data_IF_946932126893
#
_entry.id   IF_946932126893
#
_cell.length_a   1.000
_cell.length_b   1.000
_cell.length_c   1.000
_cell.angle_alpha   90.00
_cell.angle_beta   90.00
_cell.angle_gamma   90.00
#
_symmetry.space_group_name_H-M   'P 1'
#
loop_
_entity.id
_entity.type
_entity.pdbx_description
1 polymer ?
#
# COMPACT_ATOMS: atom_id res chain seq x y z
N UNK A 1 -6.18 12.06 12.52
CA UNK A 1 -4.73 11.80 13.30
C UNK A 1 -4.35 11.33 12.03
N UNK A 2 -2.92 11.10 12.33
CA UNK A 2 -2.14 10.32 11.25
C UNK A 2 -1.33 9.28 11.94
N UNK A 3 -1.36 8.08 11.20
CA UNK A 3 -1.45 6.61 11.24
C UNK A 3 -0.11 5.93 10.71
N UNK A 4 0.60 5.39 11.21
CA UNK A 4 1.49 4.45 10.42
C UNK A 4 1.09 3.08 10.85
N UNK A 5 0.67 2.06 9.67
CA UNK A 5 0.19 1.04 9.44
C UNK A 5 1.60 -0.53 9.42
N UNK A 6 1.66 -0.96 10.37
CA UNK A 6 2.66 -2.07 10.49
C UNK A 6 4.10 -1.61 10.61
N UNK A 7 3.99 -0.49 11.46
CA UNK A 7 5.48 -0.09 11.90
C UNK A 7 6.31 -0.52 12.75
N UNK A 8 6.66 -1.48 12.86
CA UNK A 8 7.42 -2.28 13.84
C UNK A 8 7.97 -1.73 14.59
N UNK A 9 9.29 -1.41 14.72
CA UNK A 9 10.70 -0.39 15.17
C UNK A 9 10.89 0.46 14.57
N UNK A 10 9.95 1.20 13.67
CA UNK A 10 10.57 2.30 13.08
C UNK A 10 9.55 3.52 12.51
N UNK A 11 8.70 3.72 13.38
CA UNK A 11 7.80 4.51 13.50
C UNK A 11 8.20 5.78 12.47
N UNK A 12 7.41 6.29 11.56
CA UNK A 12 7.47 7.68 11.03
C UNK A 12 6.94 8.61 12.16
N UNK A 13 8.01 9.61 11.95
CA UNK A 13 7.88 10.70 12.84
C UNK A 13 6.61 11.33 12.57
N UNK A 14 6.01 12.05 13.82
CA UNK A 14 4.47 12.37 14.30
C UNK A 14 3.41 11.92 13.79
N UNK A 15 3.50 10.55 13.72
CA UNK A 15 2.40 9.62 13.38
C UNK A 15 2.24 8.57 14.47
N UNK A 16 0.69 8.07 14.78
CA UNK A 16 0.55 7.00 15.71
C UNK A 16 1.04 5.67 14.71
N UNK A 17 1.82 5.08 15.70
CA UNK A 17 1.90 3.90 15.35
C UNK A 17 1.60 2.79 15.78
N UNK A 18 0.96 1.74 14.51
CA UNK A 18 0.18 0.86 14.87
C UNK A 18 0.65 -0.55 14.73
N UNK A 19 0.88 -1.80 15.40
CA UNK A 19 1.25 -2.87 15.28
C UNK A 19 1.11 -3.55 15.70
N UNK A 20 0.87 -5.17 15.77
CA UNK A 20 0.57 -6.57 16.03
C UNK A 20 1.57 -6.72 17.53
N UNK A 21 2.24 -6.27 17.35
CA UNK A 21 3.64 -6.51 18.02
C UNK A 21 3.96 -5.13 18.78
N UNK A 22 3.91 -5.18 20.41
CA UNK A 22 5.07 -4.16 21.27
C UNK A 22 6.67 -3.70 21.27
N UNK A 23 6.35 -2.25 20.57
CA UNK A 23 7.90 -2.17 20.25
C UNK A 23 7.75 -1.01 20.81
N UNK A 24 9.01 -0.21 21.28
CA UNK A 24 9.18 1.21 21.30
C UNK A 24 8.48 2.12 20.34
N UNK A 25 8.13 1.75 19.26
CA UNK A 25 7.73 2.21 18.21
C UNK A 25 6.06 2.25 18.07
N UNK A 26 5.99 1.62 18.74
CA UNK A 26 4.34 1.09 18.48
C UNK A 26 3.35 1.72 20.05
N UNK A 27 2.43 2.59 19.24
CA UNK A 27 1.68 3.50 20.29
C UNK A 27 0.40 2.35 20.78
N UNK A 28 -0.35 1.92 19.10
CA UNK A 28 -1.25 0.80 19.17
C UNK A 28 -0.84 -0.38 18.92
N UNK A 29 -1.03 -1.38 19.97
CA UNK A 29 -1.38 -2.52 19.76
C UNK A 29 -2.44 -3.37 18.67
N UNK A 30 -2.59 -4.12 18.16
CA UNK A 30 -3.89 -3.97 17.23
C UNK A 30 -3.23 -5.24 16.38
N UNK A 31 -3.67 -6.00 15.83
CA UNK A 31 -3.87 -7.00 14.85
C UNK A 31 -4.35 -6.17 13.38
N UNK A 32 -3.90 -5.71 12.59
CA UNK A 32 -4.46 -5.16 11.26
C UNK A 32 -5.33 -6.33 10.55
N UNK A 33 -5.16 -7.73 10.06
CA UNK A 33 -5.53 -8.56 9.86
C UNK A 33 -7.15 -8.77 10.49
N UNK A 34 -7.34 -8.22 11.82
CA UNK A 34 -8.83 -8.43 12.56
C UNK A 34 -9.44 -7.23 11.89
N UNK A 35 -10.59 -7.34 11.44
CA UNK A 35 -11.38 -6.20 11.57
C UNK A 35 -13.21 -6.36 11.90
N UNK A 36 -13.78 -5.17 12.07
CA UNK A 36 -13.33 -3.54 11.78
C UNK A 36 -11.86 -3.21 13.08
N UNK A 37 -11.31 -2.64 12.61
CA UNK A 37 -9.95 -1.86 13.26
C UNK A 37 -10.36 -0.79 14.27
N UNK A 38 -9.97 -0.44 15.79
CA UNK A 38 -10.57 -0.15 16.76
C UNK A 38 -10.44 1.38 16.38
N UNK A 39 -10.50 2.29 15.28
CA UNK A 39 -10.79 3.32 14.62
C UNK A 39 -11.93 3.66 13.92
N UNK A 40 -12.54 5.16 14.61
CA UNK A 40 -13.46 5.84 13.75
C UNK A 40 -13.31 5.90 12.51
N UNK A 41 -14.31 5.66 11.55
CA UNK A 41 -14.83 6.17 10.23
C UNK A 41 -14.51 7.51 10.24
N UNK A 42 -13.82 7.96 8.53
CA UNK A 42 -13.72 9.44 8.26
C UNK A 42 -12.77 9.74 9.66
N UNK A 43 -11.51 9.27 10.34
CA UNK A 43 -10.85 9.94 11.49
C UNK A 43 -9.56 10.09 11.25
N UNK A 44 -9.12 9.67 9.98
CA UNK A 44 -7.72 9.34 9.77
C UNK A 44 -7.13 10.58 8.72
N UNK A 45 -6.53 11.38 8.67
CA UNK A 45 -6.13 12.54 8.20
C UNK A 45 -5.28 12.13 6.84
N UNK A 46 -3.98 10.94 7.55
CA UNK A 46 -2.80 10.49 6.87
C UNK A 46 -2.20 9.18 6.88
N UNK A 47 -2.17 8.58 6.07
CA UNK A 47 -1.83 6.52 6.15
C UNK A 47 -0.47 6.39 5.33
N UNK A 48 0.41 6.49 6.61
CA UNK A 48 1.83 5.79 6.29
C UNK A 48 1.90 4.38 5.97
N UNK A 49 2.26 3.41 5.22
CA UNK A 49 2.52 1.98 5.19
C UNK A 49 3.25 1.25 4.56
N UNK A 50 4.63 0.94 5.26
CA UNK A 50 5.41 0.61 4.26
C UNK A 50 6.15 -1.04 4.98
N UNK A 51 6.45 -1.51 3.76
CA UNK A 51 6.94 -3.17 3.95
C UNK A 51 5.51 -3.49 4.45
N UNK A 52 4.52 -3.27 4.75
CA UNK A 52 3.54 -4.62 5.45
C UNK A 52 2.54 -4.47 4.47
N UNK A 53 1.66 -4.22 3.35
CA UNK A 53 0.70 -4.53 2.44
C UNK A 53 1.39 -5.47 1.66
N UNK A 54 2.35 -6.08 1.44
CA UNK A 54 2.93 -7.43 0.45
C UNK A 54 2.60 -8.17 1.58
N UNK A 55 2.50 -8.11 2.89
CA UNK A 55 2.44 -9.35 3.81
C UNK A 55 0.80 -9.94 3.67
N UNK A 56 0.31 -8.77 3.58
CA UNK A 56 -1.55 -9.13 3.84
C UNK A 56 -1.55 -10.34 3.04
N UNK A 57 -2.91 -11.39 3.62
CA UNK A 57 -2.91 -12.11 2.95
C UNK A 57 -3.62 -12.05 1.58
N UNK A 58 -3.56 -12.49 0.62
CA UNK A 58 -4.37 -12.04 -0.45
C UNK A 58 -6.44 -11.87 -0.53
N UNK A 59 -6.01 -12.89 0.36
CA UNK A 59 -7.69 -13.10 0.61
C UNK A 59 -8.67 -12.10 1.60
N UNK A 60 -7.49 -11.21 2.01
CA UNK A 60 -7.89 -10.65 3.03
C UNK A 60 -7.54 -8.71 2.33
N UNK A 61 -6.90 -8.66 1.36
CA UNK A 61 -6.59 -7.87 0.86
C UNK A 61 -7.43 -6.69 0.51
N UNK A 62 -8.72 -7.12 0.38
CA UNK A 62 -9.66 -6.33 -0.43
C UNK A 62 -10.15 -5.69 0.83
N UNK A 63 -10.46 -6.27 1.73
CA UNK A 63 -11.13 -6.32 3.54
C UNK A 63 -10.32 -5.13 3.95
N UNK A 64 -9.03 -5.22 3.67
CA UNK A 64 -7.80 -3.91 4.46
C UNK A 64 -7.77 -3.01 3.90
N UNK A 65 -8.59 -2.64 2.00
CA UNK A 65 -8.61 -1.86 1.85
C UNK A 65 -9.82 -0.84 1.81
N UNK A 66 -10.57 -2.30 1.99
CA UNK A 66 -11.95 -1.49 2.92
C UNK A 66 -11.90 -1.09 3.90
N UNK A 67 -11.15 -1.31 4.56
CA UNK A 67 -10.85 -0.62 5.94
C UNK A 67 -10.31 0.46 6.33
N UNK A 68 -9.37 0.75 5.41
CA UNK A 68 -8.09 1.93 5.30
C UNK A 68 -9.58 3.13 4.67
N UNK A 69 -10.23 2.52 3.68
CA UNK A 69 -11.42 3.47 3.09
C UNK A 69 -11.97 4.43 4.36
N UNK A 70 -12.62 3.14 5.05
CA UNK A 70 -13.76 3.36 5.96
C UNK A 70 -13.07 4.42 7.22
N UNK A 71 -11.72 4.25 7.50
CA UNK A 71 -10.76 5.30 8.42
C UNK A 71 -10.56 6.27 7.85
N UNK A 72 -10.23 6.38 6.91
CA UNK A 72 -9.88 7.98 6.21
C UNK A 72 -10.64 8.91 5.71
N UNK A 73 -10.20 10.01 6.01
CA UNK A 73 -11.14 11.31 6.01
C UNK A 73 -11.30 11.10 4.25
N UNK A 74 -12.20 11.67 3.68
CA UNK A 74 -12.30 12.03 2.22
C UNK A 74 -10.86 13.21 2.05
N UNK A 75 -10.21 12.93 0.83
CA UNK A 75 -8.99 13.86 0.07
C UNK A 75 -8.55 13.07 1.19
N UNK A 76 -7.90 12.59 2.31
CA UNK A 76 -6.61 11.76 2.93
C UNK A 76 -5.93 11.26 1.78
N UNK A 77 -4.66 11.15 2.35
CA UNK A 77 -3.54 9.99 1.41
C UNK A 77 -3.06 9.08 2.43
N UNK A 78 -3.06 7.72 2.00
CA UNK A 78 -2.19 7.11 2.37
C UNK A 78 -1.02 6.64 1.16
N UNK A 79 0.09 6.57 1.89
CA UNK A 79 1.52 6.13 1.31
C UNK A 79 1.63 5.28 1.43
N UNK A 80 1.51 4.13 0.21
CA UNK A 80 2.45 2.60 0.09
C UNK A 80 3.30 2.58 0.03
N UNK A 81 4.73 1.79 0.99
CA UNK A 81 6.07 1.53 0.40
C UNK A 81 5.87 0.08 0.27
N UNK A 82 6.10 -0.65 -0.97
CA UNK A 82 6.05 -1.84 -1.12
C UNK A 82 6.83 -2.27 -1.48
N UNK A 83 8.20 -3.78 -1.58
CA UNK A 83 8.85 -4.21 -2.41
C UNK A 83 8.51 -4.46 -3.79
N UNK A 84 9.24 -4.48 -4.86
CA UNK A 84 8.93 -4.62 -6.10
C UNK A 84 10.06 -5.52 -6.83
N UNK A 85 9.73 -5.65 -8.35
CA UNK A 85 10.73 -6.85 -8.81
C UNK A 85 11.53 -8.17 -8.02
N UNK A 86 12.26 -8.12 -8.19
CA UNK A 86 13.03 -9.24 -7.60
C UNK A 86 12.70 -9.14 -5.96
N UNK A 87 12.49 -8.16 -5.38
CA UNK A 87 12.45 -8.11 -4.07
C UNK A 87 11.06 -8.64 -3.54
N UNK A 88 10.42 -8.03 -4.08
CA UNK A 88 8.82 -9.09 -3.66
C UNK A 88 9.36 -10.29 -3.75
N UNK A 89 9.92 -10.89 -4.47
CA UNK A 89 10.14 -12.29 -4.62
C UNK A 89 11.23 -13.14 -3.17
N UNK A 90 11.94 -12.54 -2.54
CA UNK A 90 12.81 -12.42 -2.08
C UNK A 90 12.83 -13.10 -0.55
N UNK A 91 11.22 -12.60 -0.04
CA UNK A 91 11.22 -12.67 1.72
C UNK A 91 9.74 -13.52 1.30
N UNK A 92 9.81 -14.72 1.89
CA UNK A 92 9.02 -15.70 1.74
C UNK A 92 8.03 -15.38 3.03
N UNK A 93 7.79 -14.15 3.70
CA UNK A 93 6.63 -13.77 4.11
C UNK A 93 5.82 -12.96 3.39
N UNK A 94 6.64 -12.40 1.92
CA UNK A 94 5.42 -11.92 1.07
C UNK A 94 4.51 -12.79 0.76
N UNK A 95 3.08 -12.08 0.25
CA UNK A 95 2.30 -12.82 -0.13
C UNK A 95 2.31 -13.12 -1.62
N UNK A 96 1.72 -14.13 -2.65
CA UNK A 96 1.34 -14.19 -3.66
C UNK A 96 0.08 -13.61 -3.96
N UNK A 97 -0.37 -12.93 -5.20
CA UNK A 97 0.66 -12.45 -6.33
C UNK A 97 1.46 -11.10 -5.09
N UNK A 98 2.76 -10.63 -6.10
CA UNK A 98 2.91 -9.53 -5.85
C UNK A 98 2.24 -8.12 -5.91
N UNK A 99 2.61 -7.23 -5.07
CA UNK A 99 2.00 -5.58 -5.24
C UNK A 99 2.51 -5.08 -6.27
N UNK A 100 1.82 -4.79 -7.71
CA UNK A 100 2.61 -4.00 -8.89
C UNK A 100 1.50 -3.05 -8.83
N UNK A 101 1.76 -2.35 -9.69
CA UNK A 101 0.97 -0.79 -10.06
C UNK A 101 -0.50 -0.87 -10.32
N UNK A 102 -0.41 -1.72 -11.43
CA UNK A 102 -2.37 -2.38 -11.39
C UNK A 102 -2.69 -2.75 -10.45
N UNK A 103 -2.15 -3.49 -9.29
CA UNK A 103 -2.80 -3.52 -8.06
C UNK A 103 -3.89 -2.63 -7.83
N UNK A 104 -3.57 -1.63 -7.70
CA UNK A 104 -3.88 -0.38 -6.90
C UNK A 104 -5.09 0.34 -8.09
N UNK A 105 -5.00 -0.50 -9.64
CA UNK A 105 -6.68 0.16 -10.32
C UNK A 105 -8.03 -0.28 -9.64
N UNK A 106 -7.97 -1.63 -9.29
CA UNK A 106 -9.06 -2.36 -8.25
C UNK A 106 -9.63 -1.89 -7.33
N UNK A 107 -8.97 -0.72 -6.67
CA UNK A 107 -9.46 0.00 -6.01
C UNK A 107 -10.23 1.24 -6.10
N UNK A 108 -9.86 1.72 -7.37
CA UNK A 108 -10.67 2.98 -7.99
C UNK A 108 -12.03 2.63 -8.54
N UNK A 109 -13.11 3.46 -8.23
CA UNK A 109 -14.50 2.85 -8.75
C UNK A 109 -14.48 3.52 -10.02
N UNK A 110 -14.05 4.50 -10.53
CA UNK A 110 -14.13 4.77 -11.99
C UNK A 110 -13.98 3.91 -12.70
N UNK A 111 -12.58 3.19 -12.84
CA UNK A 111 -11.61 2.61 -13.59
C UNK A 111 -12.27 1.21 -13.39
N UNK A 112 -13.13 0.58 -12.39
CA UNK A 112 -14.00 -0.57 -12.51
C UNK A 112 -15.26 -0.27 -13.65
N UNK A 113 -15.56 0.96 -13.60
CA UNK A 113 -17.04 0.77 -14.13
C UNK A 113 -16.14 1.12 -15.63
N UNK A 114 -15.22 1.18 -15.91
CA UNK A 114 -14.92 1.93 -17.48
C UNK A 114 -14.57 0.55 -17.73
N UNK A 115 -13.78 -0.73 -16.92
CA UNK A 115 -13.75 -2.33 -17.69
C UNK A 115 -14.90 -3.02 -17.64
N UNK A 116 -15.82 -2.61 -17.20
CA UNK A 116 -17.07 -3.64 -16.62
C UNK A 116 -17.13 -4.30 -15.56
N UNK A 117 -16.33 -4.21 -14.47
CA UNK A 117 -15.64 -4.77 -13.39
C UNK A 117 -16.69 -4.06 -12.30
N UNK A 118 -18.24 -4.20 -12.60
CA UNK A 118 -19.31 -4.24 -11.71
C UNK A 118 -20.16 -4.73 -10.72
N UNK A 119 -19.34 -6.34 -11.61
CA UNK A 119 -20.37 -7.59 -10.86
C UNK A 119 -19.46 -8.12 -9.28
N UNK A 120 -20.42 -9.00 -8.75
CA UNK A 120 -20.22 -9.59 -7.19
C UNK A 120 -18.82 -9.65 -6.95
N UNK A 121 -17.62 -10.45 -7.41
CA UNK A 121 -16.33 -10.73 -7.18
C UNK A 121 -15.68 -8.91 -6.87
N UNK A 122 -15.67 -8.15 -7.65
CA UNK A 122 -15.46 -6.54 -7.83
C UNK A 122 -15.90 -5.76 -7.26
N UNK A 123 -16.77 -5.89 -6.16
CA UNK A 123 -17.81 -5.62 -5.92
C UNK A 123 -17.18 -5.29 -4.22
N UNK A 124 -16.53 -3.70 -4.20
CA UNK A 124 -15.49 -3.48 -2.68
C UNK A 124 -16.44 -1.50 -3.10
N UNK A 125 -16.32 -1.35 -1.46
CA UNK A 125 -17.05 -0.02 -1.60
C UNK A 125 -15.71 1.41 -1.10
N UNK A 126 -14.44 0.28 -2.02
CA UNK A 126 -13.35 1.29 -2.15
C UNK A 126 -13.49 1.95 -3.16
N UNK A 127 -13.14 3.77 -3.20
CA UNK A 127 -12.80 4.32 -3.94
C UNK A 127 -11.65 5.37 -3.91
N UNK A 128 -10.43 5.34 -4.26
CA UNK A 128 -9.38 6.10 -4.14
C UNK A 128 -8.89 6.19 -5.42
N UNK A 129 -8.37 7.37 -5.67
CA UNK A 129 -7.58 8.08 -6.87
C UNK A 129 -6.41 7.48 -6.25
N UNK A 130 -5.07 7.25 -7.38
CA UNK A 130 -3.51 7.14 -7.05
C UNK A 130 -2.57 7.45 -8.14
N UNK A 131 -1.40 7.68 -7.78
CA UNK A 131 -0.31 8.03 -8.32
C UNK A 131 0.48 7.33 -7.69
N UNK A 132 2.14 6.94 -8.53
CA UNK A 132 2.96 6.21 -8.34
C UNK A 132 4.37 6.78 -8.54
N UNK A 133 5.17 6.34 -8.05
CA UNK A 133 6.73 6.28 -8.41
C UNK A 133 7.69 5.33 -8.04
N UNK A 134 8.50 4.95 -8.72
CA UNK A 134 9.77 3.63 -8.89
C UNK A 134 10.48 4.24 -7.64
N UNK A 135 11.24 3.36 -6.83
CA UNK A 135 12.51 3.98 -6.38
C UNK A 135 13.31 2.75 -6.86
N UNK A 136 13.95 3.24 -7.90
CA UNK A 136 15.07 2.49 -8.59
C UNK A 136 16.40 2.40 -7.71
N UNK A 137 17.19 0.99 -8.21
CA UNK A 137 17.53 0.23 -7.93
C UNK A 137 19.52 1.35 -7.96
N UNK A 138 20.11 1.37 -6.95
CA UNK A 138 21.10 2.49 -7.09
C UNK A 138 22.06 2.42 -8.33
N UNK A 139 22.29 0.97 -9.07
CA UNK A 139 22.71 0.89 -10.28
C UNK A 139 22.19 1.16 -10.78
N UNK A 140 20.97 1.44 -10.92
CA UNK A 140 19.77 2.21 -12.41
C UNK A 140 19.70 3.54 -12.15
N UNK A 141 19.44 3.65 -10.87
CA UNK A 141 19.05 5.87 -10.40
C UNK A 141 20.14 6.57 -10.72
N UNK A 142 21.60 5.93 -11.45
CA UNK A 142 23.06 6.65 -11.85
C UNK A 142 22.86 6.49 -13.23
N UNK A 143 21.79 6.57 -14.00
CA UNK A 143 22.06 6.12 -15.24
C UNK A 143 21.38 7.63 -16.20
N UNK A 144 21.52 7.47 -17.15
CA UNK A 144 20.59 8.49 -18.29
C UNK A 144 18.81 7.91 -17.84
N UNK A 145 18.42 8.63 -18.27
CA UNK A 145 16.71 8.78 -18.11
C UNK A 145 16.19 7.75 -19.09
N UNK A 146 16.87 7.99 -20.32
CA UNK A 146 16.19 6.89 -21.50
C UNK A 146 16.75 5.63 -21.01
N UNK A 147 17.95 5.28 -20.48
CA UNK A 147 18.16 3.56 -19.65
C UNK A 147 17.77 3.24 -18.46
N UNK A 148 16.86 4.55 -17.88
CA UNK A 148 15.98 4.22 -16.54
C UNK A 148 14.59 3.66 -17.35
N UNK A 149 14.15 4.89 -18.12
CA UNK A 149 12.58 4.12 -18.54
C UNK A 149 12.66 2.45 -19.46
N UNK A 150 13.65 2.47 -19.98
CA UNK A 150 13.90 0.95 -20.31
C UNK A 150 13.98 -0.40 -19.26
N UNK A 151 14.83 0.28 -18.32
CA UNK A 151 15.35 -0.46 -17.20
C UNK A 151 13.92 -1.11 -16.53
N UNK A 152 13.27 -0.15 -15.98
CA UNK A 152 12.17 -0.18 -15.61
C UNK A 152 11.15 -1.56 -16.05
N UNK A 153 10.96 -1.23 -17.10
CA UNK A 153 10.17 -2.00 -18.54
C UNK A 153 10.80 -3.27 -18.79
N UNK A 154 12.41 -4.02 -18.19
CA UNK A 154 13.01 -4.48 -19.13
C UNK A 154 13.43 -5.79 -18.14
N UNK A 155 13.89 -4.97 -17.34
CA UNK A 155 14.55 -5.71 -15.72
C UNK A 155 13.44 -6.03 -14.25
N UNK A 156 13.62 -7.05 -13.91
CA UNK A 156 13.24 -7.42 -12.58
C UNK A 156 13.97 -6.76 -11.02
N UNK A 157 15.00 -6.49 -11.58
CA UNK A 157 15.79 -5.63 -10.66
C UNK A 157 15.83 -4.13 -10.21
N UNK A 158 15.81 -3.65 -11.49
CA UNK A 158 15.72 -2.42 -11.59
C UNK A 158 14.97 -1.51 -10.61
N UNK A 159 13.68 -1.89 -10.39
CA UNK A 159 13.10 -1.61 -9.03
C UNK A 159 12.86 -2.03 -7.87
N UNK A 160 13.39 -1.21 -6.92
CA UNK A 160 13.31 -2.15 -5.86
C UNK A 160 12.14 -1.79 -4.72
N UNK A 161 11.37 -0.30 -5.00
CA UNK A 161 10.26 0.05 -4.31
C UNK A 161 9.33 0.31 -5.09
N UNK A 162 8.42 -0.22 -4.45
CA UNK A 162 7.05 0.94 -5.25
C UNK A 162 6.30 1.68 -4.14
N UNK A 163 6.52 3.02 -4.38
CA UNK A 163 5.75 3.90 -3.96
C UNK A 163 4.74 4.57 -4.59
N UNK A 164 3.03 3.96 -3.70
CA UNK A 164 2.03 4.25 -4.15
C UNK A 164 1.35 5.26 -2.80
N UNK A 165 0.64 6.43 -3.91
CA UNK A 165 0.24 7.23 -2.81
C UNK A 165 -1.63 7.12 -3.33
N UNK A 166 -2.62 6.86 -2.55
CA UNK A 166 -3.64 6.49 -2.20
C UNK A 166 -4.64 7.72 -1.98
N UNK A 167 -5.59 8.58 -2.83
CA UNK A 167 -6.27 9.40 -2.38
C UNK A 167 -7.88 9.05 -2.20
N UNK A 168 -8.14 9.36 -0.93
CA UNK A 168 -9.59 8.58 -0.57
C UNK A 168 -10.43 10.03 -1.74
N UNK A 169 -11.83 9.06 -2.54
CA UNK A 169 -12.97 9.86 -2.90
C UNK A 169 -14.22 9.92 -2.69
#
# INVERSE_FOLDING_TARGET
MKIDIGCGDNKRKSFVGIDMYKTSATDMVVDLLQFPWPLESDSVEEVHCAHFFERVPKALRVKFMEELHRVMKFGAKATFITACGDRALQDARHEWPPIVVGSYLYYNKKWREDNKLTHGYYDTKTDFDFSYAHALAPAVAEKDDDFKDFAVVHYNNAVNDLHAVLTKL
#
